data_IF_167695929326
#
_entry.id   IF_167695929326
#
_cell.length_a   1.000
_cell.length_b   1.000
_cell.length_c   1.000
_cell.angle_alpha   90.00
_cell.angle_beta   90.00
_cell.angle_gamma   90.00
#
_symmetry.space_group_name_H-M   'P 1'
#
loop_
_entity.id
_entity.type
_entity.pdbx_description
1 polymer ?
#
# COMPACT_ATOMS: atom_id res chain seq x y z
N UNK A 1 -1.91 22.66 -7.54
CA UNK A 1 -1.11 21.93 -6.88
C UNK A 1 -2.51 20.94 -6.73
N UNK A 2 -1.98 19.55 -7.10
CA UNK A 2 -3.48 18.43 -6.74
C UNK A 2 -3.34 18.25 -5.29
N UNK A 3 -4.16 18.02 -4.78
CA UNK A 3 -4.33 17.86 -3.00
C UNK A 3 -3.75 16.20 -2.82
N UNK A 4 -2.58 16.15 -1.94
CA UNK A 4 -1.92 15.30 -1.67
C UNK A 4 -3.23 13.81 -0.81
N UNK A 5 -4.32 15.04 -0.28
CA UNK A 5 -5.54 13.79 0.12
C UNK A 5 -6.33 13.00 -1.09
N UNK A 6 -6.05 13.82 -1.72
CA UNK A 6 -7.03 12.65 -3.24
C UNK A 6 -6.07 11.95 -3.51
N UNK A 7 -4.60 12.22 -3.99
CA UNK A 7 -3.63 11.09 -4.31
C UNK A 7 -3.51 9.90 -3.00
N UNK A 8 -3.43 10.13 -2.14
CA UNK A 8 -3.52 9.28 -0.64
C UNK A 8 -5.03 7.84 -1.05
N UNK A 9 -5.70 8.74 -1.36
CA UNK A 9 -7.19 8.13 -1.06
C UNK A 9 -7.67 7.80 -2.39
N UNK A 10 -7.34 8.22 -3.39
CA UNK A 10 -7.39 7.55 -5.18
C UNK A 10 -6.83 6.00 -5.24
N UNK A 11 -5.46 6.10 -4.37
CA UNK A 11 -4.74 5.13 -4.72
C UNK A 11 -4.94 4.00 -3.94
N UNK A 12 -5.36 4.05 -2.80
CA UNK A 12 -5.89 2.87 -1.97
C UNK A 12 -6.72 2.55 -2.36
N UNK A 13 -8.10 3.30 -3.08
CA UNK A 13 -9.60 2.16 -3.17
C UNK A 13 -9.07 1.48 -4.65
N UNK A 14 -8.28 2.07 -5.20
CA UNK A 14 -8.28 1.51 -6.32
C UNK A 14 -7.52 -0.19 -6.45
N UNK A 15 -6.88 -0.28 -5.20
CA UNK A 15 -5.93 -1.45 -5.25
C UNK A 15 -6.11 -2.35 -4.32
N UNK A 16 -7.36 -2.33 -3.04
CA UNK A 16 -6.76 -2.72 -1.49
C UNK A 16 -7.94 -4.08 -1.14
N UNK A 17 -8.96 -3.90 -2.67
CA UNK A 17 -9.75 -4.86 -2.42
C UNK A 17 -10.20 -5.81 -3.59
N UNK A 18 -10.18 -5.32 -4.82
CA UNK A 18 -10.27 -5.84 -5.75
C UNK A 18 -8.90 -6.59 -6.50
N UNK A 19 -8.03 -7.26 -5.89
CA UNK A 19 -7.06 -8.28 -5.90
C UNK A 19 -7.61 -9.88 -6.65
N UNK A 20 -7.91 -9.71 -7.62
CA UNK A 20 -7.58 -10.67 -8.61
C UNK A 20 -6.88 -12.22 -7.73
N UNK A 21 -7.06 -13.18 -7.42
CA UNK A 21 -6.14 -14.19 -6.20
C UNK A 21 -5.14 -14.34 -7.65
N UNK A 22 -4.37 -13.91 -7.54
CA UNK A 22 -2.43 -14.29 -8.12
C UNK A 22 -2.47 -15.74 -8.00
N UNK A 23 -2.58 -16.44 -9.24
CA UNK A 23 -2.11 -17.61 -8.93
C UNK A 23 -1.01 -18.61 -8.21
N UNK A 24 -1.03 -18.81 -6.78
CA UNK A 24 -0.11 -19.21 -6.33
C UNK A 24 0.15 -20.50 -6.62
N UNK A 25 1.41 -20.48 -7.51
CA UNK A 25 1.72 -21.81 -7.97
C UNK A 25 2.77 -22.75 -6.42
N UNK A 26 1.71 -23.52 -6.35
CA UNK A 26 2.10 -24.33 -4.68
C UNK A 26 3.51 -25.39 -5.47
N UNK A 27 4.84 -24.81 -4.95
CA UNK A 27 5.54 -25.65 -4.46
C UNK A 27 6.05 -25.93 -2.77
N UNK A 28 5.19 -26.65 -2.36
CA UNK A 28 5.82 -26.80 -0.92
C UNK A 28 6.33 -27.63 -0.68
N UNK A 29 7.65 -27.79 -0.51
CA UNK A 29 8.99 -29.09 0.23
C UNK A 29 8.54 -29.11 1.43
N UNK A 30 8.12 -30.47 1.95
CA UNK A 30 7.64 -30.54 3.67
C UNK A 30 8.78 -30.21 4.71
N UNK A 31 9.94 -30.09 4.06
CA UNK A 31 11.31 -30.13 4.88
C UNK A 31 11.60 -28.26 4.89
N UNK A 32 11.01 -27.54 4.33
CA UNK A 32 10.75 -25.63 4.84
C UNK A 32 9.93 -25.90 6.74
N UNK A 33 10.63 -25.40 7.43
CA UNK A 33 10.45 -24.80 8.82
C UNK A 33 9.93 -23.08 8.20
N UNK A 34 8.42 -23.49 8.41
CA UNK A 34 7.28 -22.01 8.67
C UNK A 34 7.55 -21.45 9.85
N UNK A 35 8.18 -20.20 9.45
CA UNK A 35 8.14 -18.76 10.60
C UNK A 35 8.06 -18.18 9.92
N UNK A 36 8.02 -16.72 10.88
CA UNK A 36 7.85 -15.33 10.71
C UNK A 36 8.67 -14.50 9.21
N UNK A 37 9.26 -14.98 9.05
CA UNK A 37 10.29 -14.34 7.93
C UNK A 37 9.66 -14.90 6.69
N UNK A 38 9.08 -16.42 6.61
CA UNK A 38 8.62 -17.30 5.33
C UNK A 38 6.94 -17.15 5.19
N UNK A 39 6.37 -17.25 6.24
CA UNK A 39 4.92 -17.36 6.18
C UNK A 39 3.95 -17.43 4.97
N UNK A 40 4.53 -15.77 4.37
CA UNK A 40 3.63 -15.35 3.44
C UNK A 40 3.98 -15.75 2.54
N UNK A 41 4.58 -17.03 2.57
CA UNK A 41 4.68 -17.99 1.42
C UNK A 41 4.11 -19.00 1.13
N UNK A 42 3.60 -18.98 2.07
CA UNK A 42 2.40 -20.69 2.39
C UNK A 42 1.12 -20.31 3.40
N UNK A 43 0.93 -18.97 2.29
CA UNK A 43 -0.78 -18.43 3.16
C UNK A 43 -1.70 -19.32 2.19
N UNK A 44 -2.76 -19.82 2.16
CA UNK A 44 -3.84 -20.33 1.56
C UNK A 44 -4.55 -21.09 1.93
N UNK A 45 -4.60 -21.73 3.19
CA UNK A 45 -5.08 -22.28 4.22
C UNK A 45 -6.08 -21.96 5.22
N UNK A 46 -6.46 -20.85 4.57
CA UNK A 46 -7.52 -19.99 5.45
C UNK A 46 -7.90 -20.37 6.71
N UNK A 47 -6.53 -20.64 7.95
CA UNK A 47 -6.51 -21.12 9.10
C UNK A 47 -6.01 -20.25 9.68
N UNK A 48 -5.87 -20.58 11.43
CA UNK A 48 -5.05 -19.93 12.25
C UNK A 48 -3.62 -19.13 11.93
N UNK A 49 -3.21 -20.41 11.28
CA UNK A 49 -1.94 -19.74 10.87
C UNK A 49 -2.06 -18.55 9.73
N UNK A 50 -2.65 -18.34 9.13
CA UNK A 50 -2.68 -17.00 8.19
C UNK A 50 -3.03 -15.86 8.90
N UNK A 51 -3.90 -16.18 9.48
CA UNK A 51 -4.14 -15.22 10.73
C UNK A 51 -3.05 -14.23 11.44
N UNK A 52 -2.34 -15.52 12.06
CA UNK A 52 -1.10 -15.11 13.14
C UNK A 52 -0.20 -14.47 12.00
N UNK A 53 0.19 -15.13 10.93
CA UNK A 53 1.45 -14.51 9.94
C UNK A 53 0.80 -12.86 9.58
N UNK A 54 -0.44 -12.69 9.15
CA UNK A 54 -0.61 -10.99 8.56
C UNK A 54 -0.85 -10.72 9.57
N UNK A 55 -1.71 -10.51 11.03
CA UNK A 55 -1.31 -9.91 12.21
C UNK A 55 -0.36 -9.41 12.59
N UNK A 56 0.69 -10.57 12.62
CA UNK A 56 2.38 -9.80 13.17
C UNK A 56 2.92 -9.82 11.76
N UNK A 57 2.64 -9.89 10.90
CA UNK A 57 3.28 -8.58 9.94
C UNK A 57 2.65 -7.43 9.48
N UNK A 58 1.75 -7.17 9.69
CA UNK A 58 0.84 -5.85 9.93
C UNK A 58 1.34 -5.31 10.66
N UNK A 59 1.72 -5.48 12.38
CA UNK A 59 2.16 -5.02 13.18
C UNK A 59 3.72 -4.57 13.15
N UNK A 60 4.66 -5.56 12.28
CA UNK A 60 5.67 -5.07 11.90
C UNK A 60 5.52 -3.64 10.96
N UNK A 61 5.13 -4.27 10.07
CA UNK A 61 4.73 -2.66 8.40
C UNK A 61 4.16 -1.33 9.51
N UNK A 62 3.48 -1.69 10.53
CA UNK A 62 2.97 -0.33 11.67
C UNK A 62 3.99 0.29 11.98
N UNK A 63 4.86 -0.96 12.63
CA UNK A 63 6.28 0.35 13.49
C UNK A 63 7.17 0.66 12.32
N UNK A 64 7.02 -0.19 11.16
CA UNK A 64 7.88 0.96 9.87
C UNK A 64 7.49 1.64 9.39
N UNK A 65 6.66 1.79 9.09
CA UNK A 65 5.56 2.99 8.58
C UNK A 65 5.60 4.38 9.79
N UNK A 66 6.03 4.47 10.65
CA UNK A 66 6.01 4.86 12.37
C UNK A 66 7.14 5.78 11.49
N UNK A 67 8.28 4.78 11.59
CA UNK A 67 9.66 5.14 11.48
C UNK A 67 9.88 5.99 10.26
N UNK A 68 9.61 5.36 9.09
CA UNK A 68 9.64 6.20 7.63
C UNK A 68 8.70 7.61 7.69
N UNK A 69 7.36 7.31 8.45
CA UNK A 69 7.04 8.65 8.35
C UNK A 69 7.28 9.90 9.05
N UNK A 70 8.15 9.58 10.51
CA UNK A 70 8.82 10.17 10.88
C UNK A 70 10.39 10.58 10.28
N UNK A 71 10.53 9.76 9.44
CA UNK A 71 11.91 10.16 9.17
C UNK A 71 11.70 11.40 7.86
N UNK A 72 10.36 11.00 7.13
CA UNK A 72 10.66 12.36 6.35
C UNK A 72 9.79 13.27 7.48
N UNK A 73 9.31 13.55 8.18
CA UNK A 73 9.16 14.62 8.77
C UNK A 73 10.14 15.30 9.31
N UNK A 74 11.47 14.83 9.40
CA UNK A 74 12.44 15.21 9.93
C UNK A 74 13.45 15.98 9.00
N UNK A 75 13.15 15.10 7.65
CA UNK A 75 14.22 15.51 6.41
C UNK A 75 13.59 17.32 6.43
N UNK A 76 14.95 17.56 5.94
CA UNK A 76 15.31 18.87 5.50
C UNK A 76 14.60 19.51 4.18
N UNK A 77 13.61 20.74 4.51
CA UNK A 77 13.43 21.11 2.75
C UNK A 77 11.30 21.44 3.45
N UNK A 78 11.20 20.14 4.09
CA UNK A 78 9.94 19.44 3.89
C UNK A 78 9.42 20.94 4.77
N UNK A 79 8.44 21.45 3.75
CA UNK A 79 6.99 22.84 4.92
C UNK A 79 6.21 21.73 5.72
N UNK A 80 6.07 22.77 6.86
CA UNK A 80 5.05 22.35 7.85
C UNK A 80 3.71 22.14 7.30
N UNK A 81 3.43 22.78 6.16
CA UNK A 81 2.17 21.98 5.22
C UNK A 81 1.92 20.49 4.97
N UNK A 82 3.35 19.84 4.28
CA UNK A 82 3.50 19.39 3.51
C UNK A 82 3.48 17.80 4.98
N UNK A 83 4.40 18.37 5.68
CA UNK A 83 4.08 17.59 7.72
C UNK A 83 2.52 17.32 7.97
N UNK A 84 1.94 18.57 7.90
CA UNK A 84 0.46 18.43 8.73
C UNK A 84 -0.40 17.22 7.96
N UNK A 85 0.38 17.15 6.18
CA UNK A 85 -0.90 16.41 5.34
C UNK A 85 -0.47 15.17 5.24
N UNK A 86 1.07 14.70 5.56
CA UNK A 86 1.41 13.71 5.74
C UNK A 86 0.58 12.50 7.26
N UNK A 87 0.51 13.80 8.46
CA UNK A 87 -0.30 13.16 9.19
C UNK A 87 -1.32 12.81 9.20
N UNK A 88 -2.11 13.76 7.89
CA UNK A 88 -3.84 13.17 7.54
C UNK A 88 -3.84 12.15 7.11
N UNK A 89 -2.86 11.90 5.85
CA UNK A 89 -2.92 10.56 5.52
C UNK A 89 -2.34 8.97 5.86
N UNK A 90 -1.51 9.47 7.13
CA UNK A 90 -1.10 8.44 8.17
C UNK A 90 -2.46 8.03 8.86
N UNK A 91 -3.14 8.97 9.25
CA UNK A 91 -4.56 8.95 10.09
C UNK A 91 -5.31 8.16 9.40
N UNK A 92 -5.88 8.98 8.29
CA UNK A 92 -6.76 8.31 7.10
C UNK A 92 -6.64 6.66 6.74
N UNK A 93 -5.39 6.40 6.66
CA UNK A 93 -4.90 4.74 6.48
C UNK A 93 -5.62 4.42 7.89
N UNK A 94 -4.92 4.77 8.93
CA UNK A 94 -5.21 4.54 10.59
C UNK A 94 -6.72 4.03 10.70
N UNK A 95 -7.82 4.83 10.34
CA UNK A 95 -9.29 5.07 10.11
C UNK A 95 -9.93 4.17 9.03
N UNK A 96 -9.05 3.96 7.68
CA UNK A 96 -9.39 2.68 6.88
C UNK A 96 -8.87 1.48 7.13
N UNK A 97 -7.93 0.94 7.71
CA UNK A 97 -7.68 -0.25 8.77
C UNK A 97 -8.67 -0.67 9.58
N UNK A 98 -9.17 0.56 10.23
CA UNK A 98 -10.49 0.43 11.63
C UNK A 98 -11.80 -0.06 10.78
N UNK A 99 -12.23 0.54 9.68
CA UNK A 99 -13.29 0.26 9.05
C UNK A 99 -13.50 -1.27 8.64
N UNK A 100 -12.39 -1.93 8.12
CA UNK A 100 -12.70 -3.92 7.99
C UNK A 100 -13.36 -4.56 8.76
N UNK A 101 -12.98 -4.29 10.41
CA UNK A 101 -14.28 -4.71 10.87
C UNK A 101 -15.81 -4.70 11.28
N UNK A 102 -15.92 -4.25 9.92
CA UNK A 102 -17.03 -4.37 9.08
C UNK A 102 -17.81 -5.50 8.55
N UNK A 103 -17.21 -5.87 7.97
CA UNK A 103 -16.99 -7.06 6.88
C UNK A 103 -17.37 -8.16 8.04
N UNK A 104 -16.62 -8.41 9.02
CA UNK A 104 -17.01 -9.57 9.92
C UNK A 104 -18.22 -9.17 10.62
N UNK A 105 -18.73 -7.99 11.10
CA UNK A 105 -19.77 -7.85 11.84
C UNK A 105 -21.28 -7.72 10.49
N UNK A 106 -21.20 -6.95 9.26
CA UNK A 106 -22.40 -7.50 8.32
C UNK A 106 -21.96 -8.79 7.91
N UNK A 107 -21.22 -10.03 8.21
CA UNK A 107 -21.53 -11.34 8.34
C UNK A 107 -22.08 -11.98 9.77
N UNK A 108 -22.34 -11.20 10.34
CA UNK A 108 -23.03 -11.38 11.86
C UNK A 108 -24.31 -11.06 12.14
N UNK A 109 -24.60 -9.79 11.51
CA UNK A 109 -25.86 -9.24 10.78
C UNK A 109 -26.67 -9.95 10.10
N UNK A 110 -25.80 -10.97 9.16
CA UNK A 110 -27.04 -11.82 8.27
C UNK A 110 -26.67 -13.35 8.60
N UNK A 111 -27.34 -13.33 9.87
CA UNK A 111 -27.43 -14.72 11.01
C UNK A 111 -26.60 -15.76 10.32
N UNK A 112 -25.26 -15.56 10.39
CA UNK A 112 -24.00 -17.03 10.19
C UNK A 112 -24.03 -17.15 11.31
N UNK A 113 -23.74 -18.38 11.92
CA UNK A 113 -23.90 -18.46 13.38
C UNK A 113 -22.87 -18.10 13.84
N UNK A 114 -22.59 -17.55 15.38
CA UNK A 114 -21.20 -17.07 16.05
C UNK A 114 -20.57 -18.18 15.99
N UNK A 115 -19.31 -18.39 15.12
CA UNK A 115 -18.22 -19.62 15.72
C UNK A 115 -18.48 -19.06 17.25
N UNK A 116 -17.84 -20.21 18.01
CA UNK A 116 -17.22 -20.13 19.50
C UNK A 116 -15.73 -19.15 19.26
N UNK A 117 -16.12 -18.03 20.46
CA UNK A 117 -15.19 -16.92 20.43
C UNK A 117 -13.55 -17.71 20.34
N UNK A 118 -13.37 -19.11 20.89
CA UNK A 118 -12.18 -19.30 20.88
C UNK A 118 -11.69 -19.88 19.54
N UNK A 119 -12.07 -19.86 18.31
CA UNK A 119 -11.76 -20.06 16.84
C UNK A 119 -11.34 -18.90 16.37
N UNK A 120 -9.94 -19.13 15.55
CA UNK A 120 -10.28 -17.70 14.58
C UNK A 120 -11.01 -18.39 13.32
N UNK A 121 -11.98 -17.55 12.65
CA UNK A 121 -12.49 -17.85 11.58
C UNK A 121 -11.78 -17.01 10.32
N UNK A 122 -12.61 -17.75 9.07
CA UNK A 122 -12.82 -17.09 7.90
C UNK A 122 -12.24 -15.61 7.71
N UNK A 123 -13.74 -15.19 8.40
CA UNK A 123 -13.18 -13.46 8.49
C UNK A 123 -12.06 -13.37 8.87
N UNK A 124 -11.95 -13.31 10.26
CA UNK A 124 -10.81 -13.09 11.43
C UNK A 124 -9.41 -12.85 10.26
N UNK A 125 -9.28 -13.74 9.35
CA UNK A 125 -8.20 -13.97 8.27
C UNK A 125 -8.30 -13.37 7.50
N UNK A 126 -9.90 -12.78 6.78
CA UNK A 126 -9.61 -11.66 5.79
C UNK A 126 -9.22 -10.54 6.37
N UNK A 127 -9.97 -10.20 7.46
CA UNK A 127 -10.10 -9.09 8.39
C UNK A 127 -8.09 -8.80 8.71
N UNK A 128 -7.61 -9.90 8.92
CA UNK A 128 -6.16 -9.69 9.11
C UNK A 128 -5.46 -9.32 7.36
N UNK A 129 -5.68 -10.49 7.12
CA UNK A 129 -5.31 -9.92 5.18
C UNK A 129 -5.29 -8.60 5.27
N UNK A 130 -6.63 -8.40 4.84
CA UNK A 130 -6.90 -6.63 4.77
C UNK A 130 -5.66 -5.73 5.86
N UNK A 131 -5.91 -6.03 7.00
CA UNK A 131 -4.80 -5.09 7.82
C UNK A 131 -3.63 -4.97 7.12
N UNK A 132 -3.15 -5.88 7.22
CA UNK A 132 -1.74 -6.59 6.08
C UNK A 132 -1.58 -5.78 5.06
N UNK A 133 -2.57 -5.69 4.06
CA UNK A 133 -2.69 -5.37 2.55
C UNK A 133 -2.53 -3.56 3.28
N UNK A 134 -3.31 -2.65 3.73
CA UNK A 134 -2.85 -1.77 3.60
C UNK A 134 -1.74 -0.98 4.31
N UNK A 135 -1.36 -1.71 5.51
CA UNK A 135 -0.02 -1.61 5.95
C UNK A 135 0.95 -1.61 4.54
N UNK A 136 1.08 -2.77 4.31
CA UNK A 136 1.86 -3.07 3.26
C UNK A 136 2.46 -1.60 1.93
N UNK A 137 0.91 -1.63 1.53
CA UNK A 137 0.35 -0.09 0.35
C UNK A 137 1.46 1.28 0.80
N UNK A 138 0.60 1.25 2.79
CA UNK A 138 1.13 2.89 3.18
C UNK A 138 3.05 2.53 2.96
N UNK A 139 3.53 1.53 3.57
CA UNK A 139 4.87 1.25 3.71
C UNK A 139 5.46 1.69 2.18
N UNK A 140 5.16 1.01 0.88
CA UNK A 140 5.64 1.35 -0.33
C UNK A 140 5.58 2.81 -1.14
N UNK A 141 4.39 3.63 -0.80
CA UNK A 141 4.04 4.67 -0.54
C UNK A 141 5.19 5.60 0.33
N UNK A 142 5.13 5.00 1.80
CA UNK A 142 6.35 6.11 1.89
C UNK A 142 7.80 5.98 1.82
N UNK A 143 7.98 5.20 1.36
CA UNK A 143 9.47 4.40 0.71
C UNK A 143 9.69 5.32 -0.64
N UNK A 144 8.48 5.47 -1.20
CA UNK A 144 8.85 6.00 -2.44
C UNK A 144 8.80 7.64 -2.09
N UNK A 145 7.69 8.22 -1.49
CA UNK A 145 8.75 9.46 -0.86
C UNK A 145 9.44 10.08 -0.70
N UNK A 146 9.78 9.02 0.40
CA UNK A 146 11.52 9.21 0.84
C UNK A 146 12.88 8.65 -0.11
N UNK A 147 12.38 8.38 -1.11
CA UNK A 147 13.14 8.18 -2.49
C UNK A 147 13.42 10.08 -2.94
N UNK A 148 11.89 10.18 -3.66
CA UNK A 148 12.26 11.44 -4.49
C UNK A 148 12.15 12.44 -3.51
N UNK A 149 12.22 12.62 -1.99
CA UNK A 149 12.97 13.71 -1.35
C UNK A 149 14.93 13.70 -1.02
N UNK A 150 15.27 12.33 -1.24
CA UNK A 150 16.64 12.67 -1.84
C UNK A 150 16.93 12.97 -2.91
N UNK A 151 17.61 14.17 -2.91
CA UNK A 151 17.88 14.77 -4.04
C UNK A 151 18.78 14.21 -4.93
N UNK A 152 18.51 13.66 -5.63
CA UNK A 152 19.68 12.72 -6.20
C UNK A 152 21.39 13.73 -6.81
N UNK A 153 21.76 13.85 -5.70
CA UNK A 153 22.83 14.37 -5.91
C UNK A 153 24.05 13.45 -6.72
N UNK A 154 23.45 12.64 -7.46
CA UNK A 154 24.27 11.99 -8.93
C UNK A 154 23.10 12.69 -9.84
N UNK A 155 23.54 13.83 -10.52
CA UNK A 155 22.99 14.41 -11.62
C UNK A 155 21.84 14.96 -12.22
N UNK A 156 21.95 15.85 -11.63
CA UNK A 156 20.77 16.96 -12.95
C UNK A 156 21.78 17.81 -13.32
N UNK A 157 22.56 17.54 -14.19
CA UNK A 157 23.40 18.28 -15.15
C UNK A 157 23.42 17.54 -16.39
N UNK A 158 22.03 17.26 -17.16
CA UNK A 158 22.17 16.81 -18.62
C UNK A 158 20.80 17.90 -18.80
N UNK A 159 21.46 19.22 -19.27
CA UNK A 159 21.04 20.48 -20.03
C UNK A 159 20.31 19.31 -21.22
N UNK A 160 19.15 19.34 -21.10
CA UNK A 160 18.51 18.77 -22.77
C UNK A 160 18.72 19.96 -23.82
N UNK A 161 19.56 19.70 -24.34
CA UNK A 161 19.46 20.39 -25.81
C UNK A 161 18.16 20.39 -25.93
N UNK A 162 17.62 21.86 -26.11
CA UNK A 162 16.06 22.07 -27.16
C UNK A 162 16.53 21.40 -28.37
N UNK A 163 15.82 20.13 -28.41
CA UNK A 163 15.78 19.39 -29.79
C UNK A 163 14.90 20.75 -30.84
N UNK A 164 15.31 21.08 -31.89
CA UNK A 164 15.23 22.68 -32.26
C UNK A 164 13.55 22.30 -33.36
N UNK A 165 12.87 23.22 -32.81
CA UNK A 165 11.60 22.34 -33.16
C UNK A 165 11.18 22.76 -35.09
N UNK A 166 10.84 21.16 -35.44
CA UNK A 166 10.71 21.32 -36.63
C UNK A 166 9.86 22.69 -37.75
N UNK A 167 10.28 22.46 -38.88
CA UNK A 167 9.91 23.36 -39.89
C UNK A 167 8.34 23.02 -39.58
N UNK A 168 8.32 24.39 -39.69
CA UNK A 168 6.90 25.25 -40.38
C UNK A 168 6.49 24.70 -42.01
N UNK A 169 5.86 23.63 -42.31
CA UNK A 169 4.90 23.46 -43.63
C UNK A 169 4.05 24.51 -43.60
N UNK A 170 4.36 25.63 -44.41
CA UNK A 170 3.77 26.41 -44.75
C UNK A 170 3.30 25.83 -45.97
N UNK A 171 1.52 25.77 -45.56
CA UNK A 171 0.65 25.55 -46.50
C UNK A 171 0.19 26.68 -47.25
N UNK A 172 0.75 26.50 -48.80
CA UNK A 172 0.31 27.24 -49.79
C UNK A 172 1.23 26.81 -50.73
N UNK A 173 0.38 26.00 -52.18
CA UNK A 173 0.06 25.49 -53.63
C UNK A 173 -0.14 24.56 -53.86
N UNK A 174 -1.77 25.08 -53.59
CA UNK A 174 -3.10 24.22 -54.57
C UNK A 174 -3.23 25.31 -55.41
N UNK A 175 -2.71 25.55 -56.80
CA UNK A 175 -3.38 26.44 -57.82
C UNK A 175 -3.79 25.17 -58.99
N UNK A 176 -4.79 24.93 -59.74
CA UNK A 176 -5.23 24.80 -60.53
C UNK A 176 -4.51 23.29 -61.78
#
# INVERSE_FOLDING_TARGET
MKSLTVICFGWLIRRVCSGKPAEVKWSIFADEVINDSNCMRYLGGGGFGDFDCYEHHAKFLEIDNKKLANSIKSARGIKRASKAELDRCMRAQDESAKARGLAPKLAYDWNIEEPPKTHVDMYDVMEARCHYSIRKQQNEFLRDLKRVERPSSAGLRKTRARKPAPPRLSIGDIVD
#
